data_IF_379608034912
#
_entry.id   IF_379608034912
#
_cell.length_a   1.000
_cell.length_b   1.000
_cell.length_c   1.000
_cell.angle_alpha   90.00
_cell.angle_beta   90.00
_cell.angle_gamma   90.00
#
_symmetry.space_group_name_H-M   'P 1'
#
loop_
_entity.id
_entity.type
_entity.pdbx_description
1 polymer ?
#
# COMPACT_ATOMS: atom_id res chain seq x y z
N UNK A 1 17.36 -13.87 -15.19
CA UNK A 1 16.30 -12.98 -15.72
C UNK A 1 15.71 -12.44 -14.85
N UNK A 2 15.56 -11.31 -14.26
CA UNK A 2 14.88 -10.60 -13.39
C UNK A 2 13.32 -11.16 -13.89
N UNK A 3 12.74 -11.58 -12.99
CA UNK A 3 11.29 -12.24 -13.18
C UNK A 3 10.34 -10.79 -12.88
N UNK A 4 10.03 -9.72 -13.90
CA UNK A 4 9.41 -8.52 -14.29
C UNK A 4 8.10 -9.26 -14.38
N UNK A 5 7.38 -9.18 -13.54
CA UNK A 5 5.38 -9.11 -13.88
C UNK A 5 4.80 -8.94 -15.46
N UNK A 6 4.37 -10.15 -16.18
CA UNK A 6 4.74 -9.62 -17.44
C UNK A 6 3.07 -9.44 -17.51
N UNK A 7 3.34 -8.43 -18.61
CA UNK A 7 1.79 -7.65 -18.88
C UNK A 7 0.89 -8.72 -19.19
N UNK A 8 -0.11 -8.49 -18.97
CA UNK A 8 -1.75 -9.56 -19.60
C UNK A 8 -2.99 -8.48 -20.06
N UNK A 9 -4.07 -9.29 -20.46
CA UNK A 9 -4.90 -8.31 -20.67
C UNK A 9 -5.58 -7.46 -19.80
N UNK A 10 -4.99 -8.02 -18.96
CA UNK A 10 -5.64 -6.85 -17.95
C UNK A 10 -4.52 -5.06 -17.57
N UNK A 11 -4.00 -5.36 -18.32
CA UNK A 11 -3.18 -4.02 -18.43
C UNK A 11 -3.01 -3.16 -20.29
N UNK A 12 -3.93 -3.94 -20.74
CA UNK A 12 -4.97 -3.35 -21.88
C UNK A 12 -5.37 -2.25 -21.97
N UNK A 13 -4.56 -0.85 -22.04
CA UNK A 13 -4.63 0.80 -21.80
C UNK A 13 -6.03 0.97 -22.70
N UNK A 14 -6.82 0.27 -23.56
CA UNK A 14 -7.93 0.31 -24.34
C UNK A 14 -9.22 -0.72 -23.62
N UNK A 15 -8.87 -1.67 -22.01
CA UNK A 15 -10.01 -1.99 -21.72
C UNK A 15 -11.01 -0.71 -21.05
N UNK A 16 -12.03 -1.08 -20.65
CA UNK A 16 -12.91 0.09 -20.21
C UNK A 16 -14.02 -0.86 -19.33
N UNK A 17 -14.28 0.21 -18.19
CA UNK A 17 -15.41 -0.37 -17.32
C UNK A 17 -16.88 -0.12 -17.59
N UNK A 18 -17.84 -0.96 -17.35
CA UNK A 18 -19.30 -0.18 -16.97
C UNK A 18 -19.26 0.70 -15.79
N UNK A 19 -18.46 0.74 -15.12
CA UNK A 19 -18.20 1.94 -14.26
C UNK A 19 -17.76 2.97 -14.62
N UNK A 20 -19.05 3.80 -15.44
CA UNK A 20 -18.60 4.78 -15.84
C UNK A 20 -17.48 5.59 -15.19
N UNK A 21 -17.21 5.96 -13.64
CA UNK A 21 -16.17 7.12 -13.89
C UNK A 21 -14.67 6.37 -13.43
N UNK A 22 -14.59 5.06 -13.65
CA UNK A 22 -13.58 4.58 -14.02
C UNK A 22 -12.66 4.80 -15.35
N UNK A 23 -13.69 5.59 -16.36
CA UNK A 23 -13.11 5.86 -17.75
C UNK A 23 -12.61 7.21 -17.70
N UNK A 24 -13.06 7.65 -17.01
CA UNK A 24 -12.40 9.34 -16.73
C UNK A 24 -10.86 9.69 -16.88
N UNK A 25 -10.53 10.27 -17.83
CA UNK A 25 -9.08 10.28 -18.15
C UNK A 25 -7.78 10.71 -16.75
N UNK A 26 -8.69 11.81 -15.95
CA UNK A 26 -8.16 12.30 -14.53
C UNK A 26 -8.46 11.34 -13.39
N UNK A 27 -8.53 9.88 -13.60
CA UNK A 27 -9.08 8.89 -12.28
C UNK A 27 -7.93 7.87 -11.99
N UNK A 28 -7.83 7.95 -10.77
CA UNK A 28 -6.34 7.41 -10.48
C UNK A 28 -6.89 5.89 -10.09
N UNK A 29 -8.21 5.39 -10.76
CA UNK A 29 -8.77 4.01 -10.21
C UNK A 29 -9.03 3.42 -11.50
N UNK A 30 -8.35 3.38 -12.47
CA UNK A 30 -9.04 2.94 -13.93
C UNK A 30 -8.99 1.31 -14.05
N UNK A 31 -10.30 0.98 -14.65
CA UNK A 31 -10.10 -0.90 -14.62
C UNK A 31 -8.76 -1.11 -14.62
N UNK A 32 -7.47 -0.52 -15.21
CA UNK A 32 -6.44 -0.96 -14.97
C UNK A 32 -5.74 -1.04 -13.99
N UNK A 33 -5.91 -0.71 -13.29
CA UNK A 33 -5.17 -0.27 -11.61
C UNK A 33 -5.50 -1.74 -10.62
N UNK A 34 -7.14 -1.53 -10.43
CA UNK A 34 -7.78 -2.47 -9.31
C UNK A 34 -6.78 -2.34 -8.33
N UNK A 35 -6.32 -1.17 -7.23
CA UNK A 35 -6.30 -1.42 -5.74
C UNK A 35 -6.81 -2.06 -4.64
N UNK A 36 -6.06 -2.67 -3.95
CA UNK A 36 -6.39 -3.73 -3.10
C UNK A 36 -6.86 -2.63 -1.36
N UNK A 37 -7.62 -2.51 -0.72
CA UNK A 37 -7.88 -1.85 0.56
C UNK A 37 -8.76 -2.78 1.60
N UNK A 38 -9.00 -2.48 2.11
CA UNK A 38 -9.94 -2.80 3.92
C UNK A 38 -10.77 -1.35 3.85
N UNK A 39 -12.14 -1.41 3.92
CA UNK A 39 -12.90 -0.62 3.85
C UNK A 39 -13.97 -1.09 4.72
N UNK A 40 -14.47 -0.39 5.79
CA UNK A 40 -16.12 -0.53 6.05
C UNK A 40 -17.13 0.45 5.22
N UNK A 41 -18.36 -0.41 5.26
CA UNK A 41 -19.62 0.40 4.65
C UNK A 41 -20.20 1.15 6.10
N UNK A 42 -20.85 2.03 6.00
CA UNK A 42 -21.31 2.73 7.37
C UNK A 42 -21.62 1.59 8.13
N UNK A 43 -22.73 0.85 8.11
CA UNK A 43 -23.19 -0.21 9.27
C UNK A 43 -22.78 -1.45 8.92
N UNK A 44 -21.61 -1.82 8.59
CA UNK A 44 -20.82 -3.22 8.64
C UNK A 44 -19.32 -3.54 8.49
N UNK A 45 -18.87 -4.28 8.99
CA UNK A 45 -17.57 -4.78 9.14
C UNK A 45 -16.41 -4.47 7.99
N UNK A 46 -15.25 -4.38 8.94
CA UNK A 46 -14.17 -3.83 7.70
C UNK A 46 -13.76 -5.39 6.85
N UNK A 47 -13.42 -5.06 5.90
CA UNK A 47 -13.09 -6.12 4.86
C UNK A 47 -12.47 -5.99 3.42
N UNK A 48 -11.95 -6.89 3.27
CA UNK A 48 -11.23 -6.16 1.43
C UNK A 48 -12.59 -6.03 0.54
N UNK A 49 -11.76 -4.65 -0.37
CA UNK A 49 -12.38 -4.17 -1.50
C UNK A 49 -11.16 -3.74 -2.50
N UNK A 50 -11.85 -3.69 -3.36
CA UNK A 50 -11.02 -2.75 -4.87
C UNK A 50 -11.45 -1.23 -5.36
N UNK A 51 -11.25 -0.23 -5.71
CA UNK A 51 -11.49 0.81 -5.90
C UNK A 51 -11.76 0.78 -7.32
N UNK A 52 -12.70 1.25 -7.87
CA UNK A 52 -12.54 1.03 -9.78
C UNK A 52 -13.92 2.82 -9.33
N UNK A 53 -12.99 3.61 -10.29
CA UNK A 53 -13.16 5.11 -10.65
C UNK A 53 -13.54 5.67 -8.90
N UNK A 54 -15.08 6.23 -8.67
CA UNK A 54 -15.39 7.28 -7.28
C UNK A 54 -16.08 5.94 -6.73
N UNK A 55 -15.71 4.65 -7.13
CA UNK A 55 -16.80 3.59 -5.95
C UNK A 55 -15.38 2.68 -5.28
N UNK A 56 -16.15 1.65 -4.77
CA UNK A 56 -15.69 0.32 -3.91
C UNK A 56 -16.24 -0.72 -4.56
N UNK A 57 -15.52 -1.84 -5.12
CA UNK A 57 -15.97 -2.92 -4.98
C UNK A 57 -16.02 -3.80 -4.01
N UNK A 58 -16.79 -4.30 -3.25
CA UNK A 58 -16.67 -5.47 -2.38
C UNK A 58 -16.75 -6.71 -2.79
N UNK A 59 -15.52 -7.14 -2.32
CA UNK A 59 -14.90 -8.16 -2.54
C UNK A 59 -15.78 -9.90 -1.98
N UNK A 60 -15.96 -9.20 -0.64
CA UNK A 60 -16.89 -10.51 -0.36
C UNK A 60 -18.33 -10.20 -0.67
N UNK A 61 -19.04 -9.32 -0.80
CA UNK A 61 -20.49 -9.26 -1.22
C UNK A 61 -20.32 -9.80 -3.31
N UNK A 62 -19.08 -9.47 -3.93
CA UNK A 62 -19.16 -10.64 -5.09
C UNK A 62 -18.92 -12.06 -5.28
N UNK A 63 -18.02 -11.94 -3.82
CA UNK A 63 -17.97 -13.69 -3.91
C UNK A 63 -19.27 -14.29 -3.76
N UNK A 64 -20.25 -13.61 -2.88
CA UNK A 64 -20.92 -14.35 -2.36
C UNK A 64 -22.71 -14.68 -3.52
N UNK A 65 -22.59 -13.76 -4.16
CA UNK A 65 -22.86 -14.05 -5.44
C UNK A 65 -22.52 -14.66 -5.78
N UNK A 66 -22.07 -15.44 -6.08
CA UNK A 66 -20.46 -16.22 -7.25
C UNK A 66 -19.89 -15.45 -8.16
N UNK A 67 -19.85 -14.34 -7.98
CA UNK A 67 -19.31 -13.31 -8.94
C UNK A 67 -17.73 -13.22 -9.27
N UNK A 68 -17.41 -13.88 -8.37
CA UNK A 68 -15.91 -14.04 -8.57
C UNK A 68 -15.35 -15.13 -8.19
N UNK A 69 -16.23 -16.52 -8.72
CA UNK A 69 -15.88 -17.90 -8.77
C UNK A 69 -15.46 -18.72 -7.68
N UNK A 70 -14.41 -19.63 -8.01
CA UNK A 70 -13.10 -19.69 -6.75
C UNK A 70 -11.76 -19.25 -6.75
N UNK A 71 -11.49 -18.39 -7.48
CA UNK A 71 -10.35 -17.36 -7.25
C UNK A 71 -9.67 -17.28 -6.31
N UNK A 72 -10.18 -16.84 -5.15
CA UNK A 72 -9.80 -16.63 -3.28
C UNK A 72 -10.76 -17.22 -2.81
N UNK A 73 -9.75 -18.01 -1.93
CA UNK A 73 -10.84 -18.80 -0.60
C UNK A 73 -12.21 -17.44 -0.17
N UNK A 74 -13.31 -17.35 0.35
CA UNK A 74 -14.07 -16.15 0.55
C UNK A 74 -13.65 -15.78 2.39
N UNK A 75 -12.75 -16.51 3.44
CA UNK A 75 -12.34 -16.05 4.43
C UNK A 75 -11.31 -15.18 4.08
N UNK A 76 -10.86 -14.90 2.99
CA UNK A 76 -9.16 -14.27 2.85
C UNK A 76 -10.16 -13.01 2.68
N UNK A 77 -11.13 -12.56 1.95
CA UNK A 77 -12.08 -11.44 1.84
C UNK A 77 -12.66 -11.12 2.94
N UNK A 78 -12.98 -11.25 4.05
CA UNK A 78 -14.01 -10.98 5.38
C UNK A 78 -12.86 -10.32 6.26
N UNK A 79 -11.68 -10.48 5.85
CA UNK A 79 -10.62 -10.12 6.73
C UNK A 79 -10.55 -8.47 7.44
N UNK A 80 -10.33 -7.85 8.39
CA UNK A 80 -9.72 -6.90 8.73
C UNK A 80 -8.65 -6.24 8.71
N UNK A 81 -7.84 -6.84 7.00
CA UNK A 81 -6.13 -7.07 6.82
C UNK A 81 -6.29 -7.50 5.56
N UNK A 82 -5.44 -7.09 4.76
CA UNK A 82 -5.33 -7.77 3.40
C UNK A 82 -4.04 -8.76 3.78
N UNK A 83 -3.17 -9.48 4.77
CA UNK A 83 -2.10 -10.19 5.36
C UNK A 83 -2.19 -11.28 4.74
N UNK A 84 -3.67 -12.03 5.27
CA UNK A 84 -3.88 -13.36 4.12
C UNK A 84 -3.88 -13.30 2.93
N UNK A 85 -4.34 -12.55 2.30
CA UNK A 85 -4.44 -12.43 1.10
C UNK A 85 -2.88 -12.33 0.45
N UNK A 86 -2.32 -11.91 1.28
CA UNK A 86 -0.85 -11.68 0.63
C UNK A 86 -0.04 -12.31 0.98
N UNK A 87 -0.46 -13.31 1.72
CA UNK A 87 0.81 -14.49 2.38
C UNK A 87 0.47 -15.29 1.72
N UNK A 88 -0.68 -15.82 1.03
CA UNK A 88 -0.93 -16.63 -0.80
C UNK A 88 -0.33 -16.89 -1.93
N UNK A 89 0.42 -15.30 -2.05
CA UNK A 89 1.60 -14.90 -2.74
C UNK A 89 0.72 -14.50 -4.39
N UNK A 90 1.42 -14.34 -5.52
CA UNK A 90 1.36 -14.12 -6.92
C UNK A 90 0.07 -14.41 -7.51
N UNK A 91 0.41 -15.57 -7.53
CA UNK A 91 -0.99 -16.76 -8.37
C UNK A 91 -2.28 -16.14 -7.75
N UNK A 92 -2.37 -16.23 -6.50
CA UNK A 92 -3.73 -16.33 -5.82
C UNK A 92 -4.21 -14.59 -6.12
N UNK A 93 -2.90 -13.36 -5.96
CA UNK A 93 -3.72 -12.61 -6.25
C UNK A 93 -3.92 -12.07 -7.57
N UNK A 94 -3.28 -12.68 -9.00
CA UNK A 94 -3.51 -12.52 -9.98
C UNK A 94 -4.81 -13.06 -10.33
N UNK A 95 -5.39 -14.27 -9.83
CA UNK A 95 -6.28 -14.91 -9.76
C UNK A 95 -7.67 -14.24 -9.63
N UNK A 96 -7.51 -13.61 -8.47
CA UNK A 96 -8.23 -12.19 -8.10
C UNK A 96 -7.96 -10.67 -9.37
N UNK A 97 -7.64 -10.90 -9.40
CA UNK A 97 -7.14 -9.68 -10.57
C UNK A 97 -7.94 -9.55 -11.39
N UNK A 98 -7.28 -10.69 -12.24
CA UNK A 98 -8.31 -11.64 -13.17
C UNK A 98 -9.72 -11.70 -13.25
N UNK A 99 -10.43 -12.35 -11.89
CA UNK A 99 -11.53 -12.21 -11.62
C UNK A 99 -12.38 -11.11 -11.41
N UNK A 100 -12.10 -10.00 -10.96
CA UNK A 100 -12.15 -8.51 -10.55
C UNK A 100 -12.70 -8.06 -11.95
N UNK A 101 -11.26 -7.84 -12.85
CA UNK A 101 -11.22 -7.19 -13.59
C UNK A 101 -12.16 -7.96 -14.77
N UNK A 102 -12.40 -9.22 -15.39
CA UNK A 102 -13.85 -10.01 -15.61
C UNK A 102 -14.70 -9.18 -15.29
N UNK A 103 -14.97 -9.15 -14.11
CA UNK A 103 -16.37 -9.01 -13.35
C UNK A 103 -16.43 -7.61 -13.96
N UNK A 104 -15.53 -6.11 -13.59
CA UNK A 104 -16.01 -4.82 -13.94
C UNK A 104 -15.72 -4.32 -15.64
N UNK A 105 -15.50 -5.61 -16.77
CA UNK A 105 -15.18 -4.94 -18.45
C UNK A 105 -16.33 -4.69 -18.53
N UNK A 106 -16.38 -3.45 -19.71
CA UNK A 106 -17.60 -2.91 -20.15
C UNK A 106 -18.63 -4.16 -20.84
N UNK A 107 -17.73 -5.46 -21.72
CA UNK A 107 -18.39 -6.51 -22.20
C UNK A 107 -19.30 -7.48 -21.65
N UNK A 108 -20.51 -6.43 -20.63
CA UNK A 108 -21.44 -6.73 -19.71
C UNK A 108 -20.52 -7.32 -18.66
N UNK A 109 -19.69 -7.52 -18.27
CA UNK A 109 -18.87 -7.98 -17.18
C UNK A 109 -18.99 -9.16 -16.68
N UNK A 110 -19.38 -10.30 -16.67
CA UNK A 110 -20.14 -11.47 -16.28
C UNK A 110 -21.28 -11.21 -15.34
N UNK A 111 -21.98 -10.45 -15.87
CA UNK A 111 -23.73 -9.95 -15.07
C UNK A 111 -23.31 -9.26 -13.90
N UNK A 112 -21.65 -8.41 -13.34
CA UNK A 112 -21.54 -7.54 -12.27
C UNK A 112 -22.35 -5.84 -12.48
N UNK A 113 -22.86 -5.84 -13.77
CA UNK A 113 -23.78 -5.28 -13.51
C UNK A 113 -24.91 -4.62 -13.19
N UNK A 114 -25.80 -5.86 -13.13
CA UNK A 114 -27.00 -6.58 -12.91
C UNK A 114 -26.54 -6.20 -11.35
N UNK A 115 -25.55 -6.87 -10.48
CA UNK A 115 -25.67 -6.71 -8.78
C UNK A 115 -24.78 -5.49 -8.56
N UNK A 116 -24.62 -4.47 -8.97
CA UNK A 116 -23.85 -2.71 -8.83
C UNK A 116 -24.80 -2.47 -7.45
N UNK A 117 -25.93 -2.29 -7.24
CA UNK A 117 -26.33 -2.31 -6.00
C UNK A 117 -25.75 -2.65 -4.98
N UNK A 118 -25.50 -4.23 -4.65
CA UNK A 118 -25.47 -5.10 -3.85
C UNK A 118 -23.71 -5.20 -3.35
N UNK A 119 -22.88 -4.96 -4.87
CA UNK A 119 -21.19 -4.60 -4.48
C UNK A 119 -20.91 -3.49 -5.02
N UNK A 120 -21.33 -2.68 -5.10
CA UNK A 120 -20.37 -1.09 -5.21
C UNK A 120 -20.58 -0.30 -3.84
N UNK A 121 -19.77 0.52 -3.15
CA UNK A 121 -20.40 1.40 -2.49
C UNK A 121 -19.46 2.69 -2.84
N UNK A 122 -20.26 3.64 -3.27
CA UNK A 122 -19.98 4.95 -2.94
C UNK A 122 -18.66 5.44 -2.16
N UNK A 123 -17.20 5.54 -2.57
CA UNK A 123 -16.31 5.56 -2.15
C UNK A 123 -16.31 6.58 -0.97
N UNK A 124 -17.09 7.65 -1.35
CA UNK A 124 -17.10 8.73 -0.08
C UNK A 124 -18.01 8.75 0.73
N UNK A 125 -19.04 7.13 0.76
CA UNK A 125 -19.82 6.66 1.50
C UNK A 125 -19.08 5.64 3.17
N UNK A 126 -17.77 5.28 2.38
CA UNK A 126 -17.09 4.20 3.46
C UNK A 126 -16.04 4.89 3.79
N UNK A 127 -15.63 4.20 5.21
CA UNK A 127 -14.37 4.28 5.85
C UNK A 127 -13.31 3.37 4.89
N UNK A 128 -12.12 4.58 4.99
CA UNK A 128 -11.06 3.24 4.63
C UNK A 128 -10.39 3.37 5.96
N UNK A 129 -9.52 1.90 6.08
CA UNK A 129 -8.83 1.28 7.12
C UNK A 129 -7.25 1.21 6.35
N UNK A 130 -6.60 0.81 7.39
CA UNK A 130 -5.32 0.38 7.41
C UNK A 130 -5.12 -0.78 6.77
N UNK A 131 -4.37 -0.93 5.37
CA UNK A 131 -5.00 -1.86 4.18
C UNK A 131 -3.92 -3.29 5.04
N UNK A 132 -2.80 -3.53 5.82
CA UNK A 132 -2.54 -4.50 6.40
C UNK A 132 -2.40 -4.29 7.84
N UNK A 133 -2.32 -5.19 9.02
CA UNK A 133 -1.30 -5.27 10.44
C UNK A 133 0.06 -5.34 9.85
N UNK A 134 0.75 -4.24 10.19
CA UNK A 134 1.93 -4.06 10.39
C UNK A 134 3.03 -4.92 11.62
N UNK A 135 3.65 -5.62 11.24
CA UNK A 135 3.92 -6.46 12.12
C UNK A 135 5.60 -5.92 12.84
N UNK A 136 6.07 -5.66 11.22
CA UNK A 136 7.26 -5.08 10.96
C UNK A 136 7.53 -3.48 10.45
N UNK A 137 8.05 -2.89 10.17
CA UNK A 137 8.06 -1.75 9.53
C UNK A 137 9.91 -1.25 9.64
N UNK A 138 10.56 -1.43 8.10
CA UNK A 138 11.73 -1.43 8.01
C UNK A 138 12.14 0.44 7.07
N UNK A 139 12.57 1.18 7.53
CA UNK A 139 12.55 2.38 6.32
C UNK A 139 14.39 2.18 6.20
N UNK A 140 14.31 2.53 4.65
CA UNK A 140 15.53 2.62 4.00
C UNK A 140 16.02 3.71 3.63
N UNK A 141 17.63 4.06 3.61
CA UNK A 141 17.79 5.36 3.02
C UNK A 141 18.47 4.80 1.77
N UNK A 142 17.55 5.17 0.82
CA UNK A 142 17.85 4.57 -0.51
C UNK A 142 17.89 5.87 -1.62
N UNK A 143 17.27 6.73 -1.09
CA UNK A 143 17.55 7.94 -2.09
C UNK A 143 18.78 8.85 -2.11
N UNK A 144 19.48 8.86 -3.43
CA UNK A 144 20.93 9.04 -3.23
C UNK A 144 20.81 10.95 -3.10
N UNK A 145 20.00 11.08 -3.58
CA UNK A 145 19.56 12.84 -3.78
C UNK A 145 19.73 13.44 -2.26
N UNK A 146 18.35 12.72 -1.80
CA UNK A 146 18.21 12.67 -0.15
C UNK A 146 19.75 12.77 0.72
N UNK A 147 20.01 11.70 0.09
CA UNK A 147 21.89 11.16 0.73
C UNK A 147 22.64 12.32 1.05
N UNK A 148 22.71 12.18 -0.16
CA UNK A 148 23.29 13.66 -0.42
C UNK A 148 23.23 14.87 0.13
N UNK A 149 21.64 15.56 0.20
CA UNK A 149 21.24 16.90 0.85
C UNK A 149 21.62 16.87 2.33
N UNK A 150 20.90 15.80 2.91
CA UNK A 150 21.17 15.70 4.19
C UNK A 150 22.39 15.34 4.77
N UNK A 151 23.58 14.72 4.33
CA UNK A 151 24.71 14.57 4.83
C UNK A 151 25.44 15.50 4.49
N UNK A 152 25.28 16.37 3.49
CA UNK A 152 25.88 17.68 2.71
C UNK A 152 25.95 18.85 4.40
N UNK A 153 24.45 18.82 4.60
CA UNK A 153 24.44 19.79 6.02
C UNK A 153 25.46 19.49 7.28
N UNK A 154 25.99 18.31 7.40
CA UNK A 154 27.12 18.05 8.25
C UNK A 154 28.33 17.82 7.82
N UNK A 155 28.70 17.22 7.04
CA UNK A 155 29.95 17.28 6.11
C UNK A 155 30.21 17.36 4.79
N UNK A 156 29.87 18.75 4.26
CA UNK A 156 29.47 19.19 3.12
C UNK A 156 30.51 17.76 1.30
N UNK A 157 32.10 18.29 2.30
CA UNK A 157 32.71 17.54 1.77
C UNK A 157 32.91 15.54 1.55
N UNK A 158 32.35 15.46 2.21
CA UNK A 158 32.07 13.81 1.95
C UNK A 158 30.49 13.81 2.56
N UNK A 159 29.24 13.76 1.80
CA UNK A 159 28.20 13.44 2.11
C UNK A 159 27.34 12.36 2.22
N UNK A 160 28.26 11.49 1.76
CA UNK A 160 27.73 9.91 2.00
C UNK A 160 28.40 9.38 2.92
N UNK A 161 28.06 8.38 3.57
CA UNK A 161 28.56 7.15 4.08
C UNK A 161 29.18 6.45 3.22
N UNK A 162 30.26 6.17 3.80
CA UNK A 162 31.71 4.95 3.03
C UNK A 162 30.71 3.52 2.32
N UNK A 163 29.62 3.20 3.66
CA UNK A 163 28.67 2.16 2.89
C UNK A 163 27.63 2.18 2.31
N UNK A 164 27.13 3.24 1.98
CA UNK A 164 26.10 3.64 1.06
C UNK A 164 25.79 3.36 -0.41
N UNK A 165 27.56 3.37 -1.08
CA UNK A 165 26.89 2.34 -2.28
C UNK A 165 27.34 1.13 -2.01
N UNK A 166 27.23 0.18 -1.06
CA UNK A 166 27.98 -0.87 -1.10
C UNK A 166 26.46 -1.85 0.15
N UNK A 167 25.48 -1.15 0.56
CA UNK A 167 24.43 -1.57 1.27
C UNK A 167 23.07 -1.10 1.14
N UNK A 168 22.07 -1.36 0.88
CA UNK A 168 21.11 -0.62 1.09
C UNK A 168 20.41 0.17 2.55
N UNK A 169 21.35 0.87 3.11
CA UNK A 169 21.25 0.93 4.61
C UNK A 169 19.77 0.93 4.76
N UNK A 170 19.38 0.64 5.82
CA UNK A 170 17.73 0.69 6.64
C UNK A 170 18.12 0.31 7.88
N UNK A 171 16.51 1.08 8.92
CA UNK A 171 16.90 0.59 10.34
C UNK A 171 14.99 0.06 10.26
N UNK A 172 15.02 -0.38 11.63
CA UNK A 172 13.43 -0.70 12.29
C UNK A 172 12.79 0.76 12.19
N UNK A 173 11.61 1.08 11.71
CA UNK A 173 11.05 2.01 12.46
C UNK A 173 9.76 0.99 13.13
N UNK A 174 9.36 2.28 13.95
CA UNK A 174 7.85 1.84 14.91
C UNK A 174 6.27 0.77 14.28
N UNK A 175 6.20 0.36 14.07
CA UNK A 175 5.00 -0.46 13.78
C UNK A 175 3.63 -0.32 13.98
N UNK A 176 4.03 0.18 15.41
CA UNK A 176 2.64 0.63 16.25
C UNK A 176 2.15 1.59 15.58
N UNK A 177 2.88 2.50 15.29
CA UNK A 177 2.56 4.00 15.18
C UNK A 177 2.10 4.25 13.06
N UNK A 178 1.97 3.11 12.70
CA UNK A 178 1.85 3.38 11.42
C UNK A 178 0.12 3.58 10.95
N UNK A 179 -0.01 4.35 10.64
CA UNK A 179 -1.51 4.63 10.75
C UNK A 179 -2.29 4.78 9.38
N UNK A 180 -3.33 4.83 8.94
CA UNK A 180 -3.79 5.45 7.86
C UNK A 180 -3.86 6.66 7.70
N UNK A 181 -4.39 6.96 6.30
CA UNK A 181 -4.46 8.55 5.68
C UNK A 181 -5.54 8.74 6.31
N UNK A 182 -5.70 10.26 6.68
CA UNK A 182 -6.44 11.61 7.54
C UNK A 182 -6.26 11.37 8.90
N UNK A 183 -5.85 10.31 9.75
CA UNK A 183 -5.49 10.10 11.02
C UNK A 183 -4.64 11.18 11.51
N UNK A 184 -4.95 12.22 12.56
CA UNK A 184 -4.83 13.28 12.68
C UNK A 184 -2.92 12.41 13.77
N UNK A 185 -1.97 13.56 13.28
CA UNK A 185 -0.50 13.52 14.28
C UNK A 185 -0.38 14.53 15.11
N UNK A 186 -0.38 14.33 16.12
CA UNK A 186 -0.32 15.05 17.47
C UNK A 186 1.62 15.43 16.90
N UNK A 187 1.72 16.98 17.27
CA UNK A 187 3.18 17.65 17.18
C UNK A 187 3.72 16.58 18.78
N UNK A 188 4.71 16.44 18.09
CA UNK A 188 5.26 15.21 19.65
C UNK A 188 6.06 16.35 20.44
N UNK A 189 6.54 15.76 21.48
CA UNK A 189 7.40 16.77 22.85
C UNK A 189 8.40 15.76 22.74
N UNK A 190 9.55 15.98 22.67
CA UNK A 190 10.69 15.85 23.11
C UNK A 190 11.79 16.75 23.96
N UNK A 191 13.04 15.98 24.24
CA UNK A 191 14.32 16.70 24.03
C UNK A 191 15.19 17.49 23.12
N UNK A 192 15.46 18.40 23.24
CA UNK A 192 16.79 19.08 22.36
C UNK A 192 17.35 19.94 22.64
N UNK A 193 18.63 20.55 22.35
CA UNK A 193 19.53 21.29 22.89
C UNK A 193 18.98 22.26 22.16
N UNK A 194 19.43 23.37 23.33
CA UNK A 194 18.87 25.00 23.11
C UNK A 194 20.08 25.48 22.41
N UNK A 195 19.38 26.55 21.35
CA UNK A 195 19.80 27.10 20.29
C UNK A 195 20.83 28.54 20.93
N UNK A 196 21.12 28.75 22.25
CA UNK A 196 21.42 29.28 23.34
C UNK A 196 23.06 28.53 23.52
N UNK A 197 23.46 27.31 23.33
CA UNK A 197 24.27 26.86 23.56
C UNK A 197 24.72 26.15 25.16
N UNK A 198 23.71 26.22 25.71
CA UNK A 198 23.36 25.58 27.03
C UNK A 198 23.75 23.91 26.82
N UNK A 199 24.13 23.41 27.88
CA UNK A 199 24.59 22.19 27.93
C UNK A 199 22.96 21.30 28.45
N UNK A 200 22.46 21.54 29.08
CA UNK A 200 20.99 20.82 29.18
C UNK A 200 20.32 20.88 28.21
N UNK A 201 19.15 19.60 27.71
CA UNK A 201 18.33 19.90 26.94
C UNK A 201 17.08 20.30 27.74
N UNK A 202 16.86 20.83 26.95
CA UNK A 202 15.75 21.44 27.13
C UNK A 202 14.52 20.16 26.81
N UNK A 203 13.12 20.01 27.51
CA UNK A 203 12.00 19.46 26.94
C UNK A 203 10.52 20.52 26.65
N UNK A 204 10.56 20.15 25.56
CA UNK A 204 9.03 20.59 24.97
C UNK A 204 8.53 20.20 23.71
N UNK A 205 7.45 20.79 22.65
CA UNK A 205 6.98 20.90 21.42
C UNK A 205 8.05 20.84 20.43
N UNK A 206 8.76 19.71 19.74
CA UNK A 206 9.13 20.05 18.46
C UNK A 206 9.19 20.88 18.10
N UNK A 207 10.08 21.55 17.74
CA UNK A 207 10.76 23.36 16.74
C UNK A 207 10.42 22.70 15.40
N UNK A 208 10.90 21.61 14.70
CA UNK A 208 11.46 21.32 12.93
C UNK A 208 10.68 20.22 12.61
N UNK A 209 9.56 20.02 12.93
CA UNK A 209 8.61 19.04 12.45
C UNK A 209 8.67 18.71 10.81
N UNK A 210 8.76 17.77 10.34
CA UNK A 210 9.00 17.63 8.95
C UNK A 210 8.12 16.44 8.24
N UNK A 211 8.78 16.40 6.79
CA UNK A 211 7.92 15.11 6.02
C UNK A 211 8.99 14.26 5.17
N UNK A 212 9.32 13.34 5.65
CA UNK A 212 9.44 12.67 4.42
C UNK A 212 8.11 11.53 3.36
N UNK A 213 8.72 11.87 1.87
CA UNK A 213 7.83 11.55 1.09
C UNK A 213 8.57 10.05 0.57
N UNK A 214 7.63 9.04 0.48
CA UNK A 214 8.07 7.41 0.87
C UNK A 214 7.02 6.73 -0.17
N UNK A 215 7.76 6.06 -0.34
CA UNK A 215 7.01 4.86 -1.47
C UNK A 215 6.87 3.31 -0.18
N UNK A 216 5.79 2.70 0.37
CA UNK A 216 5.50 1.35 1.01
C UNK A 216 5.90 0.41 -0.10
N UNK A 217 6.92 -0.75 0.45
CA UNK A 217 6.20 -2.03 -0.37
C UNK A 217 5.80 -3.14 0.58
N UNK A 218 4.67 -3.55 0.29
CA UNK A 218 4.34 -4.68 1.05
C UNK A 218 4.40 -5.74 0.50
N UNK A 219 5.56 -6.52 1.48
CA UNK A 219 5.87 -8.09 1.79
C UNK A 219 4.62 -8.78 2.10
N UNK A 220 4.28 -9.88 0.85
CA UNK A 220 3.25 -10.87 1.03
C UNK A 220 3.95 -12.08 1.66
N UNK A 221 4.61 -13.16 0.86
CA UNK A 221 4.63 -14.34 0.80
C UNK A 221 6.39 -14.41 2.15
N UNK A 222 5.44 -14.95 3.39
CA UNK A 222 7.24 -14.77 4.11
C UNK A 222 8.66 -15.82 3.91
N UNK A 223 9.81 -15.49 4.47
CA UNK A 223 10.51 -16.61 4.62
C UNK A 223 10.65 -17.40 5.71
N UNK A 224 10.98 -18.21 5.67
CA UNK A 224 11.95 -18.92 7.05
C UNK A 224 12.40 -18.61 7.40
N UNK A 225 12.77 -18.74 8.78
CA UNK A 225 13.76 -18.17 9.82
C UNK A 225 15.28 -18.75 9.43
N UNK A 226 16.01 -18.11 9.48
CA UNK A 226 17.28 -18.63 8.62
C UNK A 226 17.78 -18.78 7.22
N UNK A 227 17.08 -18.62 6.17
CA UNK A 227 17.07 -18.84 5.18
C UNK A 227 16.97 -18.04 3.96
N UNK A 228 18.07 -17.22 3.84
CA UNK A 228 17.79 -15.46 3.22
C UNK A 228 17.39 -15.76 2.08
N UNK A 229 16.83 -14.45 1.35
CA UNK A 229 16.14 -14.77 0.11
C UNK A 229 17.16 -14.20 -1.44
N UNK A 230 17.04 -15.17 -2.54
CA UNK A 230 18.17 -14.78 -3.23
C UNK A 230 17.39 -13.43 -3.94
N UNK A 231 18.00 -12.55 -4.97
CA UNK A 231 17.98 -11.41 -5.82
C UNK A 231 16.66 -11.66 -6.53
N UNK A 232 17.06 -12.69 -7.65
CA UNK A 232 15.78 -13.36 -8.55
C UNK A 232 14.87 -13.55 -7.61
N UNK A 233 14.43 -14.36 -6.71
CA UNK A 233 13.10 -14.62 -5.98
C UNK A 233 12.60 -13.30 -5.02
N UNK A 234 13.19 -12.03 -4.84
CA UNK A 234 12.77 -11.05 -4.06
C UNK A 234 11.36 -10.29 -5.01
N UNK A 235 11.04 -10.03 -6.02
CA UNK A 235 10.24 -9.80 -6.65
C UNK A 235 8.51 -10.99 -6.91
N UNK A 236 9.06 -12.26 -5.88
CA UNK A 236 7.45 -12.84 -5.42
C UNK A 236 7.13 -12.07 -4.33
N UNK A 237 8.53 -12.43 -3.37
CA UNK A 237 7.72 -11.83 -2.10
C UNK A 237 6.89 -10.49 -2.24
N UNK A 238 6.93 -9.07 -2.73
CA UNK A 238 6.16 -8.50 -3.26
C UNK A 238 5.05 -8.22 -3.66
N UNK A 239 3.80 -7.73 -2.28
CA UNK A 239 2.42 -7.69 -2.63
C UNK A 239 1.84 -6.62 -3.36
N UNK A 240 2.41 -5.37 -2.86
CA UNK A 240 2.27 -3.99 -4.09
C UNK A 240 2.89 -2.90 -3.21
N UNK A 241 2.36 -2.12 -3.31
CA UNK A 241 2.98 -0.51 -2.85
C UNK A 241 1.84 -0.23 -2.72
N UNK A 242 2.72 1.57 -2.00
CA UNK A 242 1.48 2.55 -1.58
C UNK A 242 2.22 3.75 -0.89
N UNK A 243 1.77 4.66 -0.92
CA UNK A 243 2.49 6.02 -0.59
C UNK A 243 2.83 6.17 1.37
N UNK A 244 4.21 6.14 1.53
CA UNK A 244 3.98 6.59 3.18
C UNK A 244 4.63 8.25 3.04
N UNK A 245 3.87 8.49 4.25
CA UNK A 245 4.78 9.94 4.76
C UNK A 245 5.54 9.47 6.01
N UNK A 246 6.31 9.71 6.38
CA UNK A 246 7.53 9.47 7.31
C UNK A 246 7.52 10.95 7.94
N UNK A 247 6.98 10.84 9.81
CA UNK A 247 7.19 11.97 10.36
C UNK A 247 8.08 12.18 11.02
N UNK A 248 9.49 13.12 10.95
CA UNK A 248 10.63 13.29 11.89
C UNK A 248 10.69 14.68 12.39
N UNK A 249 11.67 14.47 13.29
CA UNK A 249 11.22 15.64 14.50
C UNK A 249 12.57 16.00 15.14
#
# INVERSE_FOLDING_TARGET
>A
MLGYPELDHTNDATARSWVESANLEATDFPIQNLPLGIFSPADGAARAGVAIGDRVLDLSAAWDLGLLGAAVPRALLASDGLNGLFAEGHETGLALRHAVFALLESSDGIGGKAHADQILHDMASVTLHRPVRVANYTDFYAGIHHAVRAGGLLQPENPLPDNYKWVPIGYHGRASTVCASGTGIRRPLGQFQPSNGAREPEFGPCRELDLELEMAVYVGRPTEWGQPLDIEGAAEHVAGFGLLRVRMH
#
